data_IF_522262239143
#
_entry.id   IF_522262239143
#
_cell.length_a   1.000
_cell.length_b   1.000
_cell.length_c   1.000
_cell.angle_alpha   90.00
_cell.angle_beta   90.00
_cell.angle_gamma   90.00
#
_symmetry.space_group_name_H-M   'P 1'
#
loop_
_entity.id
_entity.type
_entity.pdbx_description
1 polymer ?
#
# COMPACT_ATOMS: atom_id res chain seq x y z
N UNK A 1 -8.16 17.84 14.02
CA UNK A 1 -8.89 16.66 13.47
C UNK A 1 -8.21 16.72 11.95
N UNK A 2 -8.12 18.13 11.22
CA UNK A 2 -8.01 18.02 9.89
C UNK A 2 -6.47 16.76 9.44
N UNK A 3 -5.73 16.71 10.41
CA UNK A 3 -4.44 15.85 9.75
C UNK A 3 -5.13 14.40 10.09
N UNK A 4 -5.24 14.11 11.38
CA UNK A 4 -6.62 12.60 11.42
C UNK A 4 -7.00 11.93 10.08
N UNK A 5 -7.91 13.22 9.59
CA UNK A 5 -8.24 12.48 8.48
C UNK A 5 -7.89 12.62 7.57
N UNK A 6 -6.73 13.38 6.96
CA UNK A 6 -5.88 13.30 6.18
C UNK A 6 -5.08 11.55 5.72
N UNK A 7 -4.03 11.31 7.02
CA UNK A 7 -3.66 10.20 7.56
C UNK A 7 -4.58 9.06 7.14
N UNK A 8 -5.62 8.77 7.78
CA UNK A 8 -6.44 8.00 7.34
C UNK A 8 -7.33 7.87 6.25
N UNK A 9 -7.89 9.09 5.55
CA UNK A 9 -8.13 9.04 4.39
C UNK A 9 -7.13 8.53 3.03
N UNK A 10 -5.95 8.97 3.79
CA UNK A 10 -4.74 8.18 2.53
C UNK A 10 -4.82 6.82 3.00
N UNK A 11 -5.07 6.29 4.12
CA UNK A 11 -4.83 4.96 4.20
C UNK A 11 -6.00 4.06 3.34
N UNK A 12 -7.70 4.63 3.47
CA UNK A 12 -8.51 4.10 3.49
C UNK A 12 -8.41 4.60 1.55
N UNK A 13 -7.55 4.96 0.86
CA UNK A 13 -7.70 5.68 -0.76
C UNK A 13 -6.76 4.36 -1.06
N UNK A 14 -5.27 3.85 -0.22
CA UNK A 14 -4.51 3.00 -0.21
C UNK A 14 -5.25 0.98 -0.25
N UNK A 15 -5.91 1.26 0.04
CA UNK A 15 -6.89 -0.05 0.95
C UNK A 15 -7.69 -0.10 -0.54
N UNK A 16 -8.82 0.69 -0.56
CA UNK A 16 -9.49 0.73 -2.13
C UNK A 16 -8.48 0.89 -3.22
N UNK A 17 -7.38 0.98 -3.49
CA UNK A 17 -6.96 1.03 -4.57
C UNK A 17 -6.45 -0.33 -5.05
N UNK A 18 -5.36 -1.04 -3.75
CA UNK A 18 -5.32 -2.21 -3.56
C UNK A 18 -6.32 -3.18 -3.83
N UNK A 19 -7.60 -3.08 -3.17
CA UNK A 19 -8.64 -3.76 -3.38
C UNK A 19 -9.56 -4.03 -4.51
N UNK A 20 -9.29 -2.66 -5.47
CA UNK A 20 -9.43 -2.67 -6.61
C UNK A 20 -9.02 -3.56 -7.65
N UNK A 21 -7.63 -3.06 -7.65
CA UNK A 21 -6.51 -3.74 -8.58
C UNK A 21 -7.07 -5.27 -8.38
N UNK A 22 -7.15 -6.22 -7.05
CA UNK A 22 -7.12 -7.50 -7.01
C UNK A 22 -8.93 -7.46 -7.35
N UNK A 23 -9.98 -7.02 -7.23
CA UNK A 23 -10.99 -7.23 -8.53
C UNK A 23 -10.57 -7.69 -9.62
N UNK A 24 -10.09 -6.90 -9.94
CA UNK A 24 -9.85 -6.31 -11.63
C UNK A 24 -9.09 -7.93 -11.92
N UNK A 25 -8.50 -8.37 -11.22
CA UNK A 25 -7.47 -9.51 -11.47
C UNK A 25 -8.18 -11.00 -11.45
N UNK A 26 -9.20 -10.71 -10.21
CA UNK A 26 -10.28 -11.79 -10.19
C UNK A 26 -11.14 -12.10 -11.53
N UNK A 27 -11.43 -10.66 -11.98
CA UNK A 27 -12.27 -10.77 -13.15
C UNK A 27 -11.76 -11.12 -14.42
N UNK A 28 -10.31 -10.84 -14.21
CA UNK A 28 -9.32 -11.36 -15.76
C UNK A 28 -9.33 -12.83 -15.51
N UNK A 29 -8.82 -13.34 -14.30
CA UNK A 29 -8.84 -14.95 -14.48
C UNK A 29 -10.40 -15.55 -14.05
N UNK A 30 -11.21 -15.38 -14.27
CA UNK A 30 -12.75 -15.63 -13.92
C UNK A 30 -12.54 -16.45 -12.61
N UNK A 31 -11.76 -16.06 -11.46
CA UNK A 31 -11.66 -16.58 -9.95
C UNK A 31 -12.24 -16.17 -9.38
N UNK A 32 -13.15 -17.22 -8.02
CA UNK A 32 -13.67 -17.13 -7.29
C UNK A 32 -13.12 -16.38 -6.32
N UNK A 33 -14.28 -15.06 -5.65
CA UNK A 33 -14.78 -14.02 -5.11
C UNK A 33 -14.25 -14.19 -3.47
N UNK A 34 -12.80 -13.80 -3.17
CA UNK A 34 -12.51 -14.19 -1.95
C UNK A 34 -12.39 -12.09 -1.05
N UNK A 35 -12.85 -12.05 -0.20
CA UNK A 35 -12.81 -10.79 0.74
C UNK A 35 -11.43 -10.11 0.49
N UNK A 36 -10.39 -11.29 0.72
CA UNK A 36 -8.97 -10.92 0.33
C UNK A 36 -8.39 -10.84 -0.77
N UNK A 37 -8.89 -11.37 -1.65
CA UNK A 37 -8.47 -10.74 -3.23
C UNK A 37 -7.54 -12.21 -3.55
N UNK A 38 -8.58 -13.26 -3.93
CA UNK A 38 -8.02 -14.28 -5.45
C UNK A 38 -7.27 -15.28 -3.88
N UNK A 39 -8.20 -16.71 -3.80
CA UNK A 39 -7.84 -17.88 -3.12
C UNK A 39 -6.37 -18.47 -3.48
N UNK A 40 -5.79 -18.17 -4.23
CA UNK A 40 -4.35 -18.28 -4.98
C UNK A 40 -3.96 -17.10 -5.82
N UNK A 41 -2.30 -16.67 -5.77
CA UNK A 41 -2.41 -16.15 -7.01
C UNK A 41 -2.09 -16.87 -7.92
N UNK A 42 -2.95 -16.13 -9.43
CA UNK A 42 -2.70 -17.01 -10.38
C UNK A 42 -1.45 -17.32 -11.30
N UNK A 43 -0.44 -16.42 -10.94
CA UNK A 43 0.41 -16.54 -11.36
C UNK A 43 2.18 -15.91 -10.69
N UNK A 44 3.40 -16.14 -10.84
CA UNK A 44 4.47 -15.51 -10.27
C UNK A 44 4.26 -14.08 -11.10
N UNK A 45 4.41 -13.64 -12.46
CA UNK A 45 4.40 -12.52 -12.93
C UNK A 45 3.12 -11.63 -12.00
N UNK A 46 1.96 -11.89 -11.86
CA UNK A 46 0.95 -11.28 -11.29
C UNK A 46 1.13 -10.94 -9.97
N UNK A 47 2.07 -11.72 -8.88
CA UNK A 47 2.25 -11.33 -7.75
C UNK A 47 3.33 -10.29 -7.97
N UNK A 48 4.00 -10.19 -9.31
CA UNK A 48 5.15 -9.07 -9.26
C UNK A 48 4.34 -7.77 -9.84
N UNK A 49 3.01 -7.51 -10.81
CA UNK A 49 1.68 -6.47 -10.67
C UNK A 49 1.42 -6.01 -9.50
N UNK A 50 0.50 -6.74 -8.80
CA UNK A 50 0.50 -6.56 -7.07
C UNK A 50 1.06 -6.03 -6.36
N UNK A 51 3.09 -6.57 -6.41
CA UNK A 51 3.60 -6.06 -5.75
C UNK A 51 4.19 -4.48 -6.31
N UNK A 52 4.25 -3.91 -7.58
CA UNK A 52 4.43 -2.82 -8.11
C UNK A 52 3.08 -1.88 -8.13
N UNK A 53 2.20 -2.43 -8.06
CA UNK A 53 0.98 -1.92 -7.60
C UNK A 53 0.91 -1.00 -6.11
N UNK A 54 1.50 -1.97 -5.38
CA UNK A 54 1.79 -1.67 -3.55
C UNK A 54 2.70 -0.81 -4.06
N UNK A 55 3.89 -0.66 -4.52
CA UNK A 55 4.69 0.39 -4.43
C UNK A 55 3.92 1.46 -4.76
N UNK A 56 3.44 1.19 -5.83
CA UNK A 56 2.82 3.16 -6.26
C UNK A 56 1.58 3.75 -5.47
N UNK A 57 1.01 2.81 -5.59
CA UNK A 57 -0.35 3.04 -4.07
C UNK A 57 0.19 3.94 -2.94
N UNK A 58 1.28 3.11 -2.03
CA UNK A 58 1.78 3.26 -0.83
C UNK A 58 2.70 4.64 -1.19
N UNK A 59 3.35 4.51 -2.36
CA UNK A 59 3.98 6.05 -2.51
C UNK A 59 3.14 7.40 -3.25
N UNK A 60 1.81 7.11 -3.73
CA UNK A 60 0.76 8.01 -3.76
C UNK A 60 0.38 8.14 -2.55
N UNK A 61 -0.21 7.45 -1.74
CA UNK A 61 -0.71 7.43 -0.31
C UNK A 61 -0.20 8.70 0.74
N UNK A 62 1.31 8.23 0.48
CA UNK A 62 2.70 9.21 1.23
C UNK A 62 2.39 10.50 0.87
N UNK A 63 2.81 10.58 -0.13
CA UNK A 63 2.71 11.96 -1.52
C UNK A 63 1.68 12.93 -0.86
N UNK A 64 0.24 11.86 -0.95
CA UNK A 64 -1.30 12.89 -0.58
C UNK A 64 -1.39 13.26 0.82
N UNK A 65 -1.17 12.25 1.53
CA UNK A 65 -0.54 12.95 3.17
C UNK A 65 0.07 14.37 3.63
N UNK A 66 1.55 13.86 2.40
CA UNK A 66 2.09 15.25 3.05
C UNK A 66 1.57 16.49 2.21
N UNK A 67 1.28 16.07 1.22
CA UNK A 67 0.75 17.19 0.46
C UNK A 67 -0.25 18.38 1.19
N UNK A 68 -1.05 17.41 1.66
CA UNK A 68 -2.09 18.14 2.34
C UNK A 68 -2.02 18.79 3.84
N UNK A 69 -1.34 17.85 4.58
CA UNK A 69 -0.85 18.22 6.02
C UNK A 69 -0.14 19.36 5.90
N UNK A 70 1.17 19.43 5.29
CA UNK A 70 1.86 20.74 5.09
C UNK A 70 2.92 21.28 5.75
N UNK A 71 2.52 20.49 7.30
CA UNK A 71 3.47 20.78 8.23
C UNK A 71 3.82 19.26 9.40
N UNK A 72 5.11 19.17 9.61
CA UNK A 72 5.53 17.72 10.48
C UNK A 72 5.23 16.91 9.36
N UNK A 73 5.44 16.81 8.35
CA UNK A 73 5.58 15.70 7.01
C UNK A 73 6.09 14.11 7.28
N UNK A 74 7.11 14.60 8.20
CA UNK A 74 7.45 12.75 8.75
C UNK A 74 7.04 12.52 9.73
N UNK A 75 5.64 13.13 10.56
CA UNK A 75 5.37 12.35 11.76
C UNK A 75 4.02 12.12 11.05
N UNK A 76 3.19 12.26 10.12
CA UNK A 76 2.07 12.09 9.16
C UNK A 76 2.83 10.69 8.34
N UNK A 77 3.52 10.70 7.77
CA UNK A 77 4.19 9.65 7.35
C UNK A 77 4.66 8.17 8.25
N UNK A 78 5.10 8.60 9.38
CA UNK A 78 5.12 7.50 10.45
C UNK A 78 3.79 7.14 10.90
N UNK A 79 3.09 7.97 11.03
CA UNK A 79 1.61 7.18 11.18
C UNK A 79 0.97 6.56 10.13
N UNK A 80 0.82 7.07 9.06
CA UNK A 80 0.81 6.05 7.85
C UNK A 80 1.45 5.00 7.48
N UNK A 81 2.77 4.99 8.02
CA UNK A 81 3.49 3.78 7.87
C UNK A 81 3.11 2.72 9.03
N UNK A 82 2.55 3.01 10.28
CA UNK A 82 1.89 2.21 11.02
C UNK A 82 0.88 1.26 10.61
N UNK A 83 -0.24 2.18 10.01
CA UNK A 83 -1.42 1.83 9.37
C UNK A 83 -1.08 0.71 8.55
N UNK A 84 -0.06 1.32 7.74
CA UNK A 84 0.35 0.33 6.71
C UNK A 84 1.06 -1.06 7.15
N UNK A 85 1.40 -1.03 8.03
CA UNK A 85 1.93 -2.58 8.61
C UNK A 85 1.04 -3.30 9.47
N UNK A 86 0.07 -2.70 9.96
CA UNK A 86 -0.93 -2.99 10.26
C UNK A 86 -1.68 -3.48 9.45
N UNK A 87 -1.99 -3.51 8.67
CA UNK A 87 -2.67 -3.42 7.33
C UNK A 87 -1.92 -4.80 6.42
N UNK A 88 -0.65 -4.65 6.13
CA UNK A 88 0.39 -5.66 5.68
C UNK A 88 0.07 -7.42 6.85
N UNK A 89 0.16 -7.10 8.22
CA UNK A 89 -0.09 -8.10 9.22
C UNK A 89 -1.91 -8.60 9.24
N UNK A 90 -2.55 -7.83 8.69
CA UNK A 90 -3.91 -8.24 8.53
C UNK A 90 -3.95 -9.33 7.19
N UNK A 91 -3.00 -8.44 6.28
CA UNK A 91 -3.16 -9.73 4.75
C UNK A 91 -2.44 -11.24 5.46
N UNK A 92 -1.29 -10.83 5.46
CA UNK A 92 -0.35 -11.77 6.16
C UNK A 92 -1.12 -13.11 6.87
N UNK A 93 -2.02 -12.46 8.11
CA UNK A 93 -2.56 -13.50 8.81
C UNK A 93 -3.94 -14.51 8.00
N UNK A 94 -4.66 -13.56 6.92
CA UNK A 94 -5.59 -14.21 6.24
C UNK A 94 -4.78 -14.91 5.12
N UNK A 95 -3.96 -14.86 4.34
CA UNK A 95 -3.35 -15.22 3.23
C UNK A 95 -1.50 -16.33 3.44
N UNK A 96 -1.48 -16.79 4.43
CA UNK A 96 -0.14 -16.89 5.00
C UNK A 96 -0.12 -18.52 4.47
N UNK A 97 -1.00 -19.14 4.55
CA UNK A 97 -1.27 -20.74 4.18
C UNK A 97 -1.37 -20.79 2.62
N UNK A 98 -2.12 -19.57 1.77
CA UNK A 98 -2.67 -20.07 0.52
C UNK A 98 -0.93 -19.40 -0.44
N UNK A 99 -0.28 -18.19 0.12
CA UNK A 99 0.57 -17.71 -0.88
C UNK A 99 2.22 -17.72 -0.37
N UNK A 100 3.04 -18.00 -1.19
CA UNK A 100 4.37 -18.03 -0.83
C UNK A 100 5.00 -16.97 -0.18
N UNK A 101 5.49 -17.41 1.00
CA UNK A 101 6.50 -16.56 1.52
C UNK A 101 7.12 -15.76 1.59
N UNK A 102 8.16 -15.31 0.02
CA UNK A 102 8.92 -14.15 -0.55
C UNK A 102 7.82 -13.40 -1.19
N UNK A 103 6.67 -13.85 -1.00
CA UNK A 103 5.51 -12.64 -1.80
C UNK A 103 5.20 -11.62 -0.56
N UNK A 104 4.91 -12.47 0.62
CA UNK A 104 4.43 -11.90 1.79
C UNK A 104 5.70 -10.85 2.50
N UNK A 105 6.96 -11.50 2.26
CA UNK A 105 7.66 -10.53 2.86
C UNK A 105 8.08 -9.14 1.91
N UNK A 106 8.06 -9.52 0.68
CA UNK A 106 8.20 -8.51 -0.46
C UNK A 106 7.00 -7.16 -0.36
N UNK A 107 6.06 -8.04 0.26
CA UNK A 107 4.60 -6.80 0.32
C UNK A 107 5.02 -6.31 1.34
N UNK A 108 6.11 -6.28 2.29
CA UNK A 108 5.63 -5.17 3.33
C UNK A 108 7.05 -4.46 3.19
N UNK A 109 8.19 -5.25 2.45
CA UNK A 109 9.21 -3.83 1.94
C UNK A 109 8.94 -3.15 1.03
N UNK A 110 8.06 -3.23 0.42
CA UNK A 110 7.08 -3.11 -1.30
C UNK A 110 6.45 -1.80 -0.05
N UNK A 111 5.45 -1.96 0.34
CA UNK A 111 4.73 -1.37 0.93
C UNK A 111 5.79 -0.01 1.75
N UNK A 112 6.54 -0.31 3.01
CA UNK A 112 7.68 0.64 3.06
C UNK A 112 8.51 1.23 2.31
N UNK A 113 8.85 0.56 1.23
CA UNK A 113 9.67 1.34 0.00
C UNK A 113 8.34 2.46 -0.67
N UNK A 114 7.29 2.64 -0.57
CA UNK A 114 6.56 3.16 -1.09
C UNK A 114 6.63 4.61 -0.58
N UNK A 115 6.20 4.81 0.82
CA UNK A 115 5.93 5.45 1.87
C UNK A 115 7.94 6.10 2.22
N UNK A 116 8.98 5.56 1.73
CA UNK A 116 10.15 6.26 1.96
C UNK A 116 10.12 6.79 0.75
N UNK A 117 10.18 6.08 -0.42
CA UNK A 117 9.75 6.99 -1.76
C UNK A 117 9.41 8.45 -1.69
N UNK A 118 8.25 8.71 -0.71
CA UNK A 118 7.36 9.74 -0.86
C UNK A 118 7.72 10.66 0.26
N UNK A 119 8.55 10.04 1.17
CA UNK A 119 9.84 10.86 1.96
C UNK A 119 10.92 11.36 1.32
N UNK A 120 11.50 10.69 0.03
CA UNK A 120 12.42 11.48 -0.25
C UNK A 120 11.94 12.35 -1.55
N UNK A 121 10.96 12.29 -2.21
CA UNK A 121 10.49 12.50 -2.72
C UNK A 121 10.03 14.31 -2.46
N UNK A 122 9.37 14.15 -0.90
CA UNK A 122 9.21 15.43 0.17
C UNK A 122 10.51 16.54 0.13
N UNK A 123 11.74 15.65 0.55
CA UNK A 123 13.14 16.31 0.66
C UNK A 123 13.30 16.70 -0.40
N UNK A 124 13.54 16.02 -1.55
CA UNK A 124 13.79 16.98 -2.69
C UNK A 124 13.10 18.19 -2.96
N UNK A 125 12.09 18.40 -3.01
CA UNK A 125 10.87 19.51 -3.38
C UNK A 125 11.64 20.39 -2.38
N UNK A 126 11.34 20.58 -0.84
CA UNK A 126 12.06 21.05 -0.08
C UNK A 126 13.46 21.90 -0.03
N UNK A 127 14.64 21.23 -1.38
CA UNK A 127 15.36 21.85 -1.29
C UNK A 127 15.90 22.41 -2.42
N UNK A 128 14.73 22.58 -3.46
CA UNK A 128 14.62 23.09 -4.52
C UNK A 128 13.88 24.40 -4.42
N UNK A 129 12.69 24.96 -3.65
CA UNK A 129 12.35 26.38 -2.81
C UNK A 129 13.51 27.17 -1.88
#
# INVERSE_FOLDING_TARGET
MKSFLTVFGSFLFSVFVEGFIRVIIIFYHKGEFSIFGISSLPGVSWAIIILVSILIVSWLSGMLTITITGFAPVKHLLSLAVLFMLWRATEIINIYSSDPLWYLILSVIVSSGGLYLAYLTQKSNVKAS
#
